data_IF_943459756238
#
_entry.id   IF_943459756238
#
_cell.length_a   1.000
_cell.length_b   1.000
_cell.length_c   1.000
_cell.angle_alpha   90.00
_cell.angle_beta   90.00
_cell.angle_gamma   90.00
#
_symmetry.space_group_name_H-M   'P 1'
#
loop_
_entity.id
_entity.type
_entity.pdbx_description
1 polymer ?
#
# COMPACT_ATOMS: atom_id res chain seq x y z
N UNK A 1 12.71 57.22 45.07
CA UNK A 1 12.23 55.97 45.19
C UNK A 1 12.05 55.43 44.00
N UNK A 2 12.71 55.26 42.62
CA UNK A 2 11.55 54.60 41.56
C UNK A 2 11.74 53.27 41.49
N UNK A 3 10.60 52.86 41.20
CA UNK A 3 10.12 51.53 40.90
C UNK A 3 10.76 50.88 39.65
N UNK A 4 11.75 50.21 38.91
CA UNK A 4 11.81 50.10 37.84
C UNK A 4 10.99 48.48 37.35
N UNK A 5 10.17 48.29 36.87
CA UNK A 5 9.80 47.35 36.53
C UNK A 5 10.02 46.69 34.83
N UNK A 6 10.34 45.21 35.54
CA UNK A 6 11.46 44.58 34.51
C UNK A 6 10.00 43.70 34.22
N UNK A 7 10.00 44.03 32.69
CA UNK A 7 9.45 43.29 31.58
C UNK A 7 9.54 41.81 31.04
N UNK A 8 9.46 41.02 31.32
CA UNK A 8 9.79 39.54 31.20
C UNK A 8 9.12 39.25 29.39
N UNK A 9 9.49 38.93 28.70
CA UNK A 9 9.47 38.93 27.57
C UNK A 9 9.74 37.73 27.17
N UNK A 10 8.39 36.78 27.46
CA UNK A 10 8.72 35.48 27.04
C UNK A 10 8.52 35.26 25.45
N UNK A 11 8.87 34.90 24.47
CA UNK A 11 10.03 34.96 23.19
C UNK A 11 9.21 33.49 23.06
N UNK A 12 7.82 33.13 22.96
CA UNK A 12 7.33 32.01 21.92
C UNK A 12 7.68 31.57 20.92
N UNK A 13 9.23 30.34 21.09
CA UNK A 13 9.56 29.77 19.89
C UNK A 13 8.87 29.06 18.97
N UNK A 14 8.50 29.25 17.98
CA UNK A 14 7.34 28.51 16.80
C UNK A 14 8.37 27.73 16.11
N UNK A 15 8.18 26.68 16.82
CA UNK A 15 9.07 25.63 16.21
C UNK A 15 8.26 24.92 14.41
N UNK A 16 8.40 25.63 13.62
CA UNK A 16 7.47 25.03 12.62
C UNK A 16 8.37 24.33 11.55
N UNK A 17 7.68 23.02 11.97
CA UNK A 17 7.69 21.75 11.27
C UNK A 17 7.73 22.03 10.01
N UNK A 18 8.58 21.21 9.02
CA UNK A 18 8.33 21.58 7.40
C UNK A 18 7.43 21.03 7.06
N UNK A 19 6.43 21.42 6.41
CA UNK A 19 4.88 21.03 5.71
C UNK A 19 6.08 20.39 4.51
N UNK A 20 6.20 19.46 4.21
CA UNK A 20 6.00 19.03 2.72
C UNK A 20 5.62 19.25 1.61
N UNK A 21 4.94 20.48 1.66
CA UNK A 21 4.31 21.23 0.39
C UNK A 21 4.53 20.29 -0.92
N UNK A 22 3.91 19.39 -1.44
CA UNK A 22 4.02 19.00 -3.18
C UNK A 22 3.53 20.51 -3.67
N UNK A 23 4.58 20.45 -4.49
CA UNK A 23 4.83 21.89 -5.45
C UNK A 23 3.80 21.33 -6.13
N UNK A 24 2.30 22.15 -6.60
CA UNK A 24 1.97 22.12 -8.01
C UNK A 24 2.66 23.17 -9.18
N UNK A 25 3.46 22.33 -9.68
CA UNK A 25 3.56 23.27 -10.72
C UNK A 25 2.44 22.93 -11.40
N UNK A 26 2.45 23.90 -12.49
CA UNK A 26 0.71 23.99 -13.31
C UNK A 26 0.67 22.95 -14.09
N UNK A 27 1.35 22.38 -14.23
CA UNK A 27 1.47 21.76 -15.39
C UNK A 27 1.61 19.69 -15.07
N UNK A 28 1.12 20.20 -13.51
CA UNK A 28 1.70 18.25 -12.65
C UNK A 28 0.57 18.25 -11.64
N UNK A 29 0.03 17.59 -11.99
CA UNK A 29 -1.32 17.10 -11.07
C UNK A 29 -0.39 15.80 -10.06
N UNK A 30 -0.79 16.34 -8.54
CA UNK A 30 -0.48 14.77 -7.71
C UNK A 30 -1.43 14.68 -7.52
N UNK A 31 -2.03 13.31 -7.72
CA UNK A 31 -3.03 12.71 -6.52
C UNK A 31 -2.76 11.46 -5.36
N UNK A 32 -2.61 11.29 -4.24
CA UNK A 32 -2.30 10.87 -3.02
C UNK A 32 -3.99 9.61 -3.01
N UNK A 33 -3.08 8.46 -3.50
CA UNK A 33 -4.06 7.27 -3.74
C UNK A 33 -4.23 6.55 -2.58
N UNK A 34 -3.54 6.26 -1.53
CA UNK A 34 -3.51 6.00 -0.18
C UNK A 34 -1.94 6.33 0.63
N UNK A 35 -2.31 5.97 1.93
CA UNK A 35 -1.43 6.38 2.89
C UNK A 35 -1.57 5.58 3.95
N UNK A 36 -1.15 4.41 4.60
CA UNK A 36 -1.17 3.52 5.29
C UNK A 36 -0.21 2.69 5.93
N UNK A 37 0.02 2.32 7.26
CA UNK A 37 0.73 1.14 8.20
C UNK A 37 0.50 0.06 8.18
N UNK A 38 -1.02 -0.54 7.41
CA UNK A 38 -1.60 -2.20 7.34
C UNK A 38 -2.24 -2.15 5.95
N UNK A 39 -2.36 -3.56 6.04
CA UNK A 39 -3.30 -4.13 4.53
C UNK A 39 -4.89 -3.59 4.84
N UNK A 40 -5.55 -3.97 3.52
CA UNK A 40 -7.02 -4.00 3.83
C UNK A 40 -7.67 -4.63 4.87
N UNK A 41 -6.96 -5.87 5.06
CA UNK A 41 -7.76 -6.63 6.27
C UNK A 41 -6.90 -5.92 8.10
N UNK A 42 -6.32 -4.97 7.97
CA UNK A 42 -6.09 -4.45 8.82
C UNK A 42 -4.73 -4.84 9.66
N UNK A 43 -4.23 -5.91 9.05
CA UNK A 43 -2.69 -6.40 9.20
C UNK A 43 -1.74 -5.58 9.14
N UNK A 44 -0.63 -5.39 10.28
CA UNK A 44 0.20 -4.44 10.27
C UNK A 44 1.44 -4.54 8.97
N UNK A 45 1.90 -3.83 8.19
CA UNK A 45 2.91 -3.63 7.23
C UNK A 45 4.21 -3.85 7.95
N UNK A 46 4.93 -5.14 7.95
CA UNK A 46 6.58 -4.79 8.25
C UNK A 46 7.29 -4.81 7.29
N UNK A 47 8.37 -4.03 7.22
CA UNK A 47 9.38 -4.67 6.05
C UNK A 47 10.41 -5.82 6.88
N UNK A 48 10.80 -6.78 6.43
CA UNK A 48 11.71 -7.68 6.56
C UNK A 48 13.18 -7.00 6.54
N UNK A 49 14.32 -7.32 7.64
CA UNK A 49 15.37 -7.02 7.62
C UNK A 49 16.52 -7.83 6.22
N UNK A 50 17.51 -7.30 5.92
CA UNK A 50 18.23 -7.76 5.23
C UNK A 50 18.48 -7.47 4.06
N UNK A 51 19.44 -8.09 2.94
CA UNK A 51 19.43 -7.43 1.70
C UNK A 51 18.26 -6.96 0.75
N UNK A 52 17.92 -5.95 0.64
CA UNK A 52 16.59 -5.45 -0.15
C UNK A 52 16.76 -6.06 -1.83
N UNK A 53 15.21 -6.43 -2.32
CA UNK A 53 15.00 -7.26 -3.29
C UNK A 53 13.79 -7.09 -3.39
N UNK A 54 13.11 -5.67 -4.65
CA UNK A 54 12.08 -5.91 -5.43
C UNK A 54 12.11 -6.12 -6.41
N UNK A 55 10.43 -6.90 -6.77
CA UNK A 55 10.11 -7.20 -7.69
C UNK A 55 8.80 -6.58 -8.19
N UNK A 56 8.61 -6.13 -9.36
CA UNK A 56 7.55 -5.90 -9.88
C UNK A 56 6.77 -6.83 -11.18
N UNK A 57 5.33 -7.13 -11.24
CA UNK A 57 4.94 -7.92 -12.26
C UNK A 57 3.99 -7.06 -12.58
N UNK A 58 3.43 -7.52 -13.63
CA UNK A 58 2.31 -7.15 -14.37
C UNK A 58 1.61 -8.76 -14.80
N UNK A 59 0.93 -8.51 -14.09
CA UNK A 59 -0.70 -9.11 -14.31
C UNK A 59 -1.82 -9.43 -15.05
N UNK A 60 -2.15 -10.31 -16.20
CA UNK A 60 -3.30 -10.09 -16.87
C UNK A 60 -4.25 -11.29 -16.55
N UNK A 61 -5.41 -11.38 -16.15
CA UNK A 61 -6.50 -12.29 -15.44
C UNK A 61 -7.51 -11.72 -17.26
N UNK A 62 -8.01 -12.77 -17.27
CA UNK A 62 -8.67 -13.37 -18.34
C UNK A 62 -10.26 -12.88 -17.34
N UNK A 63 -11.18 -12.78 -17.84
CA UNK A 63 -12.62 -12.86 -17.37
C UNK A 63 -12.91 -14.49 -16.64
N UNK A 64 -13.78 -14.00 -15.44
CA UNK A 64 -13.72 -14.86 -14.76
C UNK A 64 -12.25 -15.83 -14.12
N UNK A 65 -11.13 -15.70 -14.78
CA UNK A 65 -9.91 -16.23 -13.58
C UNK A 65 -9.98 -16.57 -12.51
N UNK A 66 -9.33 -17.00 -11.83
CA UNK A 66 -9.04 -17.36 -10.49
C UNK A 66 -7.53 -18.12 -9.77
N UNK A 67 -6.97 -17.08 -9.15
CA UNK A 67 -5.55 -17.66 -8.38
C UNK A 67 -5.92 -18.56 -7.73
N UNK A 68 -4.83 -19.65 -7.33
CA UNK A 68 -5.66 -20.79 -6.25
C UNK A 68 -4.75 -19.94 -5.17
N UNK A 69 -5.24 -20.40 -3.89
CA UNK A 69 -5.02 -20.02 -2.46
C UNK A 69 -3.32 -19.77 -2.43
N UNK A 70 -3.08 -18.70 -1.81
CA UNK A 70 -1.67 -18.37 -1.67
C UNK A 70 -1.37 -17.33 -0.42
N UNK A 71 -0.32 -17.10 -0.17
CA UNK A 71 0.08 -16.14 0.83
C UNK A 71 1.34 -15.22 0.04
N UNK A 72 1.63 -14.09 0.99
CA UNK A 72 3.06 -13.55 1.23
C UNK A 72 3.85 -13.49 1.97
N UNK A 73 5.68 -13.45 1.80
CA UNK A 73 6.11 -13.70 3.61
C UNK A 73 6.90 -12.22 3.12
N UNK A 74 6.15 -11.40 2.19
CA UNK A 74 6.46 -9.91 2.28
C UNK A 74 5.37 -9.05 1.70
N UNK A 75 5.93 -7.73 2.25
CA UNK A 75 4.93 -7.03 1.71
C UNK A 75 4.66 -7.01 0.22
N UNK A 76 3.30 -6.45 -0.21
CA UNK A 76 3.35 -6.49 -1.66
C UNK A 76 2.01 -5.25 -1.97
N UNK A 77 2.23 -4.71 -2.84
CA UNK A 77 1.71 -3.59 -3.35
C UNK A 77 0.81 -3.38 -4.40
N UNK A 78 -0.55 -3.47 -5.04
CA UNK A 78 -0.75 -3.82 -6.10
C UNK A 78 -1.51 -2.06 -6.46
N UNK A 79 -1.38 -1.87 -7.72
CA UNK A 79 -1.89 -1.17 -8.42
C UNK A 79 -3.17 -1.51 -9.46
N UNK A 80 -4.27 -1.29 -9.55
CA UNK A 80 -5.41 -1.58 -10.65
C UNK A 80 -4.97 -0.57 -11.78
N UNK A 81 -4.29 -1.77 -13.02
CA UNK A 81 -4.71 -0.42 -14.43
C UNK A 81 -5.76 -0.57 -15.33
N UNK A 82 -6.44 -1.54 -14.83
CA UNK A 82 -7.52 -2.74 -16.09
C UNK A 82 -9.08 -3.52 -15.37
N UNK A 83 -9.89 -3.38 -15.26
CA UNK A 83 -10.82 -4.08 -15.09
C UNK A 83 -11.18 -3.95 -12.80
N UNK A 84 -11.74 -5.11 -12.70
CA UNK A 84 -12.31 -5.57 -11.37
C UNK A 84 -11.02 -6.58 -10.64
N UNK A 85 -10.32 -6.73 -9.56
CA UNK A 85 -10.52 -7.72 -8.66
C UNK A 85 -11.10 -8.49 -7.49
N UNK A 86 -11.55 -9.21 -7.53
CA UNK A 86 -11.86 -9.47 -6.04
C UNK A 86 -10.84 -10.51 -5.13
N UNK A 87 -10.51 -10.07 -4.39
CA UNK A 87 -9.92 -10.69 -3.16
C UNK A 87 -10.57 -11.34 -1.93
N UNK A 88 -9.97 -12.47 -1.74
CA UNK A 88 -10.78 -13.05 -0.54
C UNK A 88 -9.40 -14.21 0.26
N UNK A 89 -9.89 -13.49 1.59
CA UNK A 89 -9.32 -14.23 2.68
C UNK A 89 -9.43 -15.78 2.73
N UNK A 90 -8.67 -16.21 3.77
CA UNK A 90 -9.21 -17.07 4.41
C UNK A 90 -10.17 -17.09 5.64
N UNK A 91 -10.48 -15.93 6.15
CA UNK A 91 -10.97 -15.94 7.35
C UNK A 91 -13.03 -15.57 6.24
N UNK A 92 -12.34 -15.91 5.15
CA UNK A 92 -13.80 -14.96 4.37
C UNK A 92 -13.83 -13.73 3.68
N UNK A 93 -12.80 -12.75 4.68
CA UNK A 93 -13.10 -11.43 4.37
C UNK A 93 -12.96 -10.92 2.79
N UNK A 94 -13.66 -10.48 1.97
CA UNK A 94 -13.94 -10.17 0.66
C UNK A 94 -13.99 -8.56 -0.12
N UNK A 95 -13.03 -8.34 -0.85
CA UNK A 95 -12.68 -6.86 -1.22
C UNK A 95 -12.63 -7.05 -2.98
N UNK A 96 -13.45 -5.79 -3.55
CA UNK A 96 -13.21 -5.77 -4.43
C UNK A 96 -12.27 -4.56 -5.39
N UNK A 97 -10.94 -4.93 -5.89
CA UNK A 97 -10.56 -3.25 -6.11
C UNK A 97 -10.76 -3.17 -7.66
N UNK A 98 -10.84 -1.83 -7.84
CA UNK A 98 -11.13 -1.38 -9.22
C UNK A 98 -9.89 -0.62 -10.37
N UNK A 99 -10.15 -0.35 -10.77
CA UNK A 99 -9.23 0.74 -12.00
C UNK A 99 -8.72 1.83 -11.11
N UNK A 100 -7.95 1.83 -10.93
CA UNK A 100 -7.44 3.02 -9.76
C UNK A 100 -7.10 2.71 -8.41
N UNK A 101 -7.31 1.66 -7.92
CA UNK A 101 -7.50 1.18 -6.87
C UNK A 101 -5.77 1.26 -6.38
N UNK A 102 -5.52 1.18 -5.29
CA UNK A 102 -4.39 0.31 -5.18
C UNK A 102 -4.69 -1.14 -3.52
N UNK A 103 -4.14 -1.67 -3.51
CA UNK A 103 -4.50 -2.94 -3.37
C UNK A 103 -3.16 -3.00 -2.31
N UNK A 104 -2.99 -2.84 -0.70
CA UNK A 104 -2.31 -3.57 0.16
C UNK A 104 -2.40 -4.78 0.83
N UNK A 105 -1.23 -5.49 0.13
CA UNK A 105 -2.04 -7.07 0.41
C UNK A 105 -1.47 -7.26 1.98
N UNK A 106 -1.96 -8.32 2.28
CA UNK A 106 -2.06 -9.12 3.55
C UNK A 106 -0.22 -10.22 3.93
N UNK A 107 0.25 -9.96 4.98
CA UNK A 107 1.66 -10.32 4.66
C UNK A 107 1.37 -11.68 5.76
N UNK A 108 1.50 -13.03 5.51
CA UNK A 108 1.54 -14.08 6.11
C UNK A 108 -0.10 -14.98 5.94
N UNK A 109 -1.08 -14.06 5.14
CA UNK A 109 -2.71 -14.72 5.38
C UNK A 109 -2.62 -15.02 4.01
N UNK A 110 -3.24 -16.06 3.99
CA UNK A 110 -3.59 -16.95 3.13
C UNK A 110 -4.99 -16.17 2.13
N UNK A 111 -5.17 -15.98 0.90
CA UNK A 111 -6.12 -15.32 0.01
C UNK A 111 -5.99 -15.88 -1.36
N UNK A 112 -7.25 -15.73 -2.14
CA UNK A 112 -7.34 -15.93 -4.07
C UNK A 112 -7.74 -14.35 -4.22
N UNK A 113 -7.31 -14.20 -5.27
CA UNK A 113 -7.66 -13.18 -6.23
C UNK A 113 -9.12 -14.20 -7.60
N UNK A 114 -9.77 -13.46 -7.81
CA UNK A 114 -10.26 -13.85 -8.90
C UNK A 114 -11.14 -12.42 -9.72
N UNK A 115 -10.67 -12.38 -10.98
CA UNK A 115 -11.61 -11.64 -12.12
C UNK A 115 -13.34 -11.76 -11.85
N UNK A 116 -13.83 -11.20 -11.35
CA UNK A 116 -15.18 -11.33 -10.98
C UNK A 116 -16.12 -10.82 -12.73
N UNK A 117 -15.31 -9.73 -13.60
CA UNK A 117 -16.00 -9.42 -14.83
C UNK A 117 -15.68 -10.28 -15.83
N UNK A 118 -16.59 -9.57 -16.94
CA UNK A 118 -16.41 -10.14 -18.57
C UNK A 118 -15.35 -9.57 -19.26
N UNK A 119 -14.53 -9.09 -18.58
CA UNK A 119 -13.27 -8.34 -19.50
C UNK A 119 -11.69 -8.68 -18.57
N UNK A 120 -10.96 -8.35 -19.22
CA UNK A 120 -9.65 -8.47 -18.53
C UNK A 120 -9.36 -7.71 -17.47
N UNK A 121 -8.78 -8.46 -16.30
CA UNK A 121 -8.58 -7.36 -15.25
C UNK A 121 -6.58 -7.27 -15.45
N UNK A 122 -6.11 -5.91 -15.42
CA UNK A 122 -4.91 -5.90 -15.06
C UNK A 122 -4.07 -4.80 -13.99
N UNK A 123 -3.31 -5.83 -13.29
CA UNK A 123 -2.53 -4.77 -12.31
C UNK A 123 -0.86 -5.01 -12.13
N UNK A 124 -0.18 -4.09 -11.90
CA UNK A 124 0.99 -4.25 -11.34
C UNK A 124 1.30 -4.64 -10.40
N UNK A 125 2.06 -5.50 -9.81
CA UNK A 125 2.21 -5.38 -8.29
C UNK A 125 3.41 -5.59 -7.80
N UNK A 126 4.04 -5.23 -7.02
CA UNK A 126 5.37 -4.55 -6.41
C UNK A 126 5.77 -5.59 -5.24
N UNK A 127 6.75 -6.34 -4.82
CA UNK A 127 7.10 -7.12 -3.81
C UNK A 127 8.22 -6.56 -2.85
N UNK A 128 7.77 -6.11 -2.21
CA UNK A 128 9.15 -5.18 -0.96
C UNK A 128 9.69 -6.86 -0.14
N UNK A 129 10.67 -7.41 -0.65
CA UNK A 129 11.45 -8.10 -0.37
C UNK A 129 12.79 -8.17 0.47
N UNK A 130 13.25 -9.48 0.46
CA UNK A 130 14.78 -9.50 0.64
C UNK A 130 14.94 -10.93 0.03
N UNK A 131 16.43 -11.29 -0.53
CA UNK A 131 16.74 -11.96 -1.24
C UNK A 131 16.35 -13.60 -0.42
N UNK A 132 16.54 -13.54 0.65
CA UNK A 132 15.82 -15.03 1.20
C UNK A 132 14.27 -15.21 1.14
N UNK A 133 13.59 -14.48 0.73
CA UNK A 133 12.35 -14.57 1.35
C UNK A 133 11.65 -14.76 -0.11
N UNK A 134 10.30 -15.67 -0.26
CA UNK A 134 9.90 -15.70 -1.31
C UNK A 134 8.64 -14.44 -1.38
N UNK A 135 8.53 -14.64 -2.66
CA UNK A 135 6.94 -13.37 -2.69
C UNK A 135 5.72 -13.88 -2.95
N UNK A 136 5.80 -15.28 -3.04
CA UNK A 136 3.95 -15.80 -3.42
C UNK A 136 4.23 -17.50 -2.64
N UNK A 137 3.85 -18.16 -2.09
CA UNK A 137 3.87 -19.03 -1.50
C UNK A 137 2.66 -19.66 -2.08
N UNK A 138 2.09 -20.56 -2.99
CA UNK A 138 1.18 -21.10 -3.47
C UNK A 138 0.69 -22.26 -2.59
N UNK A 139 -0.45 -22.71 -2.14
CA UNK A 139 -1.01 -23.34 -1.45
C UNK A 139 -1.08 -24.47 -1.76
N UNK A 140 -1.22 -25.76 -1.55
CA UNK A 140 -1.75 -27.45 -2.02
C UNK A 140 -3.19 -27.58 -1.66
#
# INVERSE_FOLDING_TARGET
>A
MKIISLFLIHSLLFLSLPSFAIENEEDIKVTKLTETDSSWEKTKIIYPNGDSKITALLVEMQPKAKMKMHHHEVPSFGYILEGTIRVQSESGDIKNFSKGDVVIEMINIKHSGINPGDTITKFVVFYMGTKNLKNTIIEE
#
